data_IF_317878909748
#
_entry.id   IF_317878909748
#
_cell.length_a   1.000
_cell.length_b   1.000
_cell.length_c   1.000
_cell.angle_alpha   90.00
_cell.angle_beta   90.00
_cell.angle_gamma   90.00
#
_symmetry.space_group_name_H-M   'P 1'
#
loop_
_entity.id
_entity.type
_entity.pdbx_description
1 polymer ?
#
# COMPACT_ATOMS: atom_id res chain seq x y z
N UNK A 1 6.18 9.29 -7.21
CA UNK A 1 6.03 8.57 -6.03
C UNK A 1 7.69 8.23 -5.83
N UNK A 2 7.91 8.37 -4.57
CA UNK A 2 9.36 7.72 -3.52
C UNK A 2 9.57 6.70 -3.43
N UNK A 3 10.64 5.61 -3.78
CA UNK A 3 11.20 4.49 -3.39
C UNK A 3 11.78 4.64 -1.96
N UNK A 4 11.63 3.71 -1.24
CA UNK A 4 12.29 3.53 0.21
C UNK A 4 12.67 1.96 0.33
N UNK A 5 13.52 1.72 1.00
CA UNK A 5 13.88 0.21 1.07
C UNK A 5 14.22 -0.14 2.78
N UNK A 6 13.76 -1.89 3.08
CA UNK A 6 13.84 -1.95 4.22
C UNK A 6 13.92 -0.86 5.64
N UNK A 7 12.31 -0.96 5.86
CA UNK A 7 12.25 0.21 6.86
C UNK A 7 11.90 -0.76 8.29
N UNK A 8 12.66 -0.23 9.38
CA UNK A 8 12.55 -0.41 10.67
C UNK A 8 10.86 -0.37 10.85
N UNK A 9 10.17 0.75 10.66
CA UNK A 9 8.66 0.50 10.86
C UNK A 9 7.77 -0.51 10.66
N UNK A 10 8.13 -1.08 9.50
CA UNK A 10 7.86 -2.15 8.81
C UNK A 10 7.83 -3.38 10.29
N UNK A 11 9.03 -3.75 10.64
CA UNK A 11 9.14 -4.52 11.38
C UNK A 11 8.32 -4.47 12.62
N UNK A 12 8.12 -3.20 13.16
CA UNK A 12 7.49 -2.55 14.39
C UNK A 12 5.53 -3.54 14.08
N UNK A 13 5.32 -2.47 12.70
CA UNK A 13 3.57 -3.10 12.31
C UNK A 13 3.73 -4.88 12.45
N UNK A 14 4.71 -5.31 11.82
CA UNK A 14 4.38 -6.50 11.56
C UNK A 14 3.53 -7.57 12.94
N UNK A 15 4.47 -6.92 13.97
CA UNK A 15 5.04 -7.76 15.01
C UNK A 15 3.90 -7.00 16.13
N UNK A 16 2.73 -6.41 16.05
CA UNK A 16 1.34 -5.91 16.67
C UNK A 16 0.64 -6.96 16.66
N UNK A 17 0.27 -6.62 18.04
CA UNK A 17 -0.87 -7.86 18.63
C UNK A 17 -2.60 -7.43 17.80
N UNK A 18 -2.68 -8.47 17.07
CA UNK A 18 -4.12 -8.61 16.44
C UNK A 18 -5.09 -8.53 17.65
N UNK A 19 -5.78 -7.28 18.16
CA UNK A 19 -6.48 -6.54 18.87
C UNK A 19 -7.36 -4.65 17.95
N UNK A 20 -8.70 -5.30 17.96
CA UNK A 20 -9.11 -4.25 16.91
C UNK A 20 -9.70 -3.50 18.22
N UNK A 21 -9.80 -2.43 18.57
CA UNK A 21 -10.06 -1.00 18.96
C UNK A 21 -9.76 0.13 18.39
N UNK A 22 -10.08 1.18 19.35
CA UNK A 22 -9.81 2.99 18.90
C UNK A 22 -8.55 3.29 18.75
N UNK A 23 -7.26 2.38 19.35
CA UNK A 23 -5.65 2.83 18.83
C UNK A 23 -5.88 1.59 18.47
N UNK A 24 -6.17 0.80 17.61
CA UNK A 24 -5.79 -0.23 16.14
C UNK A 24 -5.01 0.42 15.53
N UNK A 25 -3.81 0.39 14.94
CA UNK A 25 -3.22 0.92 13.77
C UNK A 25 -3.35 -0.20 12.35
N UNK A 26 -4.27 0.51 11.45
CA UNK A 26 -4.76 -0.43 10.17
C UNK A 26 -3.13 -0.42 10.00
N UNK A 27 -2.89 -1.50 9.32
CA UNK A 27 -1.66 -1.59 8.68
C UNK A 27 -1.69 -1.75 7.10
N UNK A 28 -1.77 -3.35 6.76
CA UNK A 28 -2.04 -3.58 5.59
C UNK A 28 -4.01 -3.76 4.83
N UNK A 29 -3.94 -2.96 4.37
CA UNK A 29 -5.87 -3.33 3.87
C UNK A 29 -5.95 -3.31 2.34
N UNK A 30 -4.69 -3.48 1.77
CA UNK A 30 -5.03 -4.79 0.37
C UNK A 30 -4.03 -5.08 0.24
N UNK A 31 -3.71 -6.42 -0.55
CA UNK A 31 -3.34 -7.28 -1.20
C UNK A 31 -3.50 -7.47 -2.53
N UNK A 32 -2.17 -7.50 -3.37
CA UNK A 32 -2.00 -7.98 -4.73
C UNK A 32 -0.94 -9.03 -4.43
N UNK A 33 -1.48 -10.26 -5.75
CA UNK A 33 -0.32 -10.91 -6.03
C UNK A 33 -0.52 -11.35 -7.10
N UNK A 34 1.14 -11.25 -7.71
CA UNK A 34 1.64 -11.74 -9.25
C UNK A 34 2.21 -13.03 -8.80
N UNK A 35 2.64 -13.49 -10.32
CA UNK A 35 3.01 -15.02 -10.41
C UNK A 35 4.46 -15.01 -9.77
N UNK A 36 4.93 -13.44 -9.31
CA UNK A 36 6.82 -13.48 -8.99
C UNK A 36 6.87 -12.19 -7.43
N UNK A 37 5.45 -11.61 -7.28
CA UNK A 37 5.75 -11.26 -5.59
C UNK A 37 4.22 -10.78 -5.23
N UNK A 38 4.11 -10.15 -4.12
CA UNK A 38 2.99 -9.92 -3.31
C UNK A 38 2.81 -8.34 -3.06
N UNK A 39 2.30 -7.39 -3.71
CA UNK A 39 2.06 -5.99 -3.30
C UNK A 39 1.03 -5.92 -2.06
N UNK A 40 1.39 -5.23 -1.15
CA UNK A 40 0.88 -4.54 0.45
C UNK A 40 0.17 -3.41 0.14
N UNK A 41 -0.46 -2.70 -0.02
CA UNK A 41 -0.72 -1.55 0.38
C UNK A 41 -1.06 -0.84 1.94
N UNK A 42 -0.51 -0.46 2.31
CA UNK A 42 -0.18 0.03 3.83
C UNK A 42 -0.46 1.43 4.39
N UNK A 43 -1.12 1.66 5.18
CA UNK A 43 -1.70 2.77 5.47
C UNK A 43 -0.51 3.08 6.95
N UNK A 44 -0.83 2.44 8.04
CA UNK A 44 0.16 2.91 9.38
C UNK A 44 -0.67 3.70 10.00
N UNK A 45 -1.89 4.23 10.09
CA UNK A 45 -2.80 5.16 10.83
C UNK A 45 -3.92 4.43 11.49
N UNK A 46 -4.16 5.02 12.99
CA UNK A 46 -5.07 4.47 13.64
C UNK A 46 -6.22 4.39 13.49
N UNK A 47 -7.15 3.04 13.77
CA UNK A 47 -8.27 3.35 12.73
C UNK A 47 -9.57 4.02 12.99
N UNK A 48 -9.25 5.16 14.18
CA UNK A 48 -10.02 5.75 14.44
C UNK A 48 -9.97 7.18 13.65
N UNK A 49 -8.45 7.10 12.66
CA UNK A 49 -8.08 8.19 11.85
C UNK A 49 -9.03 7.81 10.31
N UNK A 50 -9.55 9.30 9.49
CA UNK A 50 -9.68 9.14 8.08
C UNK A 50 -8.73 8.36 7.23
N UNK A 51 -8.86 7.43 6.55
CA UNK A 51 -7.57 6.78 6.20
C UNK A 51 -7.50 7.48 4.52
N UNK A 52 -8.22 7.98 4.14
CA UNK A 52 -8.40 8.34 3.01
C UNK A 52 -8.01 9.60 2.71
N UNK A 53 -7.36 10.07 3.94
CA UNK A 53 -6.65 11.63 4.21
C UNK A 53 -4.78 11.38 4.02
N UNK A 54 -4.51 10.11 3.64
CA UNK A 54 -2.98 10.14 3.81
C UNK A 54 -2.71 9.21 2.72
N UNK A 55 -1.61 9.22 2.27
CA UNK A 55 -1.04 9.10 1.06
C UNK A 55 -0.28 7.68 1.50
N UNK A 56 -0.99 6.32 0.90
CA UNK A 56 -0.18 5.22 0.84
C UNK A 56 1.19 4.85 1.02
N UNK A 57 1.04 3.83 1.54
CA UNK A 57 2.62 3.24 0.67
C UNK A 57 2.25 1.37 0.09
N UNK A 58 3.25 1.21 -0.89
CA UNK A 58 3.06 -0.44 -1.57
C UNK A 58 4.55 -1.09 -1.09
N UNK A 59 4.32 -2.02 -0.34
CA UNK A 59 5.39 -2.78 0.14
C UNK A 59 5.21 -3.90 -0.93
N UNK A 60 6.55 -4.69 -1.19
CA UNK A 60 6.54 -5.12 -2.14
C UNK A 60 7.31 -6.13 -1.81
N UNK A 61 6.87 -7.85 -1.48
CA UNK A 61 7.79 -8.72 -1.06
C UNK A 61 7.65 -9.88 -2.16
N UNK A 62 8.78 -10.56 -2.24
CA UNK A 62 8.75 -11.79 -2.84
C UNK A 62 8.37 -13.29 -2.12
N UNK A 63 8.23 -14.20 -3.01
CA UNK A 63 7.31 -15.54 -2.21
C UNK A 63 8.16 -16.23 -1.58
N UNK A 64 9.29 -15.47 -0.97
CA UNK A 64 10.18 -15.81 0.25
C UNK A 64 10.42 -15.21 1.52
N UNK A 65 9.25 -14.18 1.26
CA UNK A 65 8.99 -13.61 2.53
C UNK A 65 9.97 -12.35 2.90
N UNK A 66 10.97 -12.22 1.50
CA UNK A 66 11.97 -10.94 1.76
C UNK A 66 11.01 -9.42 1.28
N UNK A 67 11.38 -8.49 1.62
CA UNK A 67 10.71 -6.90 1.31
C UNK A 67 12.08 -6.77 0.42
N UNK A 68 11.69 -6.32 -1.06
CA UNK A 68 12.49 -5.71 -2.01
C UNK A 68 12.14 -4.52 -2.39
N UNK A 69 11.02 -3.85 -1.99
CA UNK A 69 10.96 -2.19 -2.15
C UNK A 69 9.78 -1.87 -1.62
N UNK A 70 9.42 -0.77 -1.24
CA UNK A 70 8.68 0.34 -0.71
C UNK A 70 8.08 1.65 -1.52
N UNK A 71 7.24 1.46 -2.20
CA UNK A 71 7.17 2.79 -2.73
C UNK A 71 5.73 3.45 -1.67
N UNK A 72 6.27 5.06 -1.83
CA UNK A 72 5.60 6.14 -1.16
C UNK A 72 4.81 6.24 -2.05
N UNK A 73 3.20 6.37 -2.01
CA UNK A 73 2.42 7.24 -3.56
C UNK A 73 1.91 8.73 -3.13
N UNK A 74 1.49 9.01 -3.72
CA UNK A 74 1.18 10.86 -3.40
C UNK A 74 -0.32 11.17 -2.94
N UNK A 75 -1.00 9.44 -3.03
CA UNK A 75 -2.58 9.69 -2.43
C UNK A 75 -3.00 8.66 -1.87
N UNK A 76 -3.80 8.26 -1.16
CA UNK A 76 -4.33 7.19 -0.52
C UNK A 76 -5.03 6.46 -1.92
N UNK A 77 -4.73 4.94 -1.50
CA UNK A 77 -4.78 3.54 -2.62
C UNK A 77 -6.20 3.26 -2.64
N UNK A 78 -7.34 3.29 -3.17
CA UNK A 78 -8.29 2.21 -2.78
C UNK A 78 -7.97 0.86 -3.37
N UNK A 79 -7.43 1.17 -4.32
CA UNK A 79 -7.03 -0.50 -5.20
C UNK A 79 -5.64 -0.09 -5.84
N UNK A 80 -4.85 -1.05 -6.65
CA UNK A 80 -3.61 -1.15 -7.26
C UNK A 80 -3.93 -2.19 -8.13
N UNK A 81 -2.94 -1.81 -9.27
CA UNK A 81 -2.85 -3.02 -10.34
C UNK A 81 -1.59 -3.13 -10.36
N UNK A 82 -0.59 -4.02 -10.29
CA UNK A 82 0.76 -4.43 -10.66
C UNK A 82 0.78 -4.49 -11.81
N UNK A 83 1.69 -4.18 -13.08
CA UNK A 83 1.63 -5.15 -14.07
C UNK A 83 3.27 -4.97 -14.04
N UNK A 84 3.55 -6.21 -13.79
CA UNK A 84 5.18 -6.42 -14.09
C UNK A 84 5.84 -6.57 -15.46
N UNK A 85 5.10 -7.09 -16.19
CA UNK A 85 5.18 -6.93 -17.65
C UNK A 85 5.78 -5.79 -18.54
N UNK A 86 4.66 -4.66 -18.42
CA UNK A 86 5.05 -3.29 -18.82
C UNK A 86 5.88 -2.68 -17.61
N UNK A 87 6.12 -3.39 -16.61
CA UNK A 87 6.57 -2.31 -15.13
C UNK A 87 6.59 -0.83 -14.75
N UNK A 88 4.71 -0.74 -14.65
CA UNK A 88 3.74 -0.14 -14.59
C UNK A 88 2.81 -0.35 -13.38
N UNK A 89 2.33 0.24 -12.11
CA UNK A 89 1.87 0.46 -11.13
C UNK A 89 0.08 1.73 -11.50
N UNK A 90 -0.95 0.74 -11.31
CA UNK A 90 -1.83 1.42 -11.63
C UNK A 90 -2.92 1.47 -10.50
N UNK A 91 -2.72 2.81 -9.70
CA UNK A 91 -3.38 3.47 -8.90
C UNK A 91 -4.76 3.57 -9.03
N UNK A 92 -6.07 3.04 -8.18
CA UNK A 92 -7.03 3.61 -8.55
C UNK A 92 -7.97 4.18 -7.25
N UNK A 93 -8.08 5.84 -7.20
CA UNK A 93 -8.52 6.45 -5.98
C UNK A 93 -10.16 6.65 -6.39
N UNK A 94 -10.89 6.36 -5.28
CA UNK A 94 -12.14 6.85 -5.56
C UNK A 94 -12.67 8.24 -5.20
N UNK A 95 -13.25 9.29 -6.24
CA UNK A 95 -13.72 10.25 -5.91
C UNK A 95 -14.90 10.65 -5.75
N UNK A 96 -15.00 10.25 -4.45
CA UNK A 96 -16.90 10.27 -4.10
C UNK A 96 -17.99 11.72 -4.62
N UNK A 97 -17.22 12.62 -4.36
CA UNK A 97 -17.60 14.06 -4.77
C UNK A 97 -18.32 14.33 -6.45
N UNK A 98 -17.05 13.22 -7.39
CA UNK A 98 -17.77 13.07 -8.72
C UNK A 98 -18.01 11.78 -9.23
N UNK A 99 -18.34 10.77 -8.40
CA UNK A 99 -18.34 9.46 -8.58
C UNK A 99 -17.93 8.85 -9.43
N UNK A 100 -16.93 8.63 -9.92
CA UNK A 100 -16.01 8.07 -10.26
C UNK A 100 -14.53 7.53 -9.99
N UNK A 101 -13.93 6.59 -10.05
CA UNK A 101 -12.40 6.34 -10.01
C UNK A 101 -11.34 6.99 -10.79
N UNK A 102 -10.73 7.66 -10.47
CA UNK A 102 -9.58 8.27 -10.61
C UNK A 102 -8.16 7.37 -10.52
N UNK A 103 -7.45 6.82 -11.87
CA UNK A 103 -6.66 5.86 -12.44
C UNK A 103 -5.22 6.29 -12.61
N UNK A 104 -3.75 6.49 -11.63
CA UNK A 104 -2.95 6.70 -11.61
C UNK A 104 -1.32 6.18 -12.27
N UNK A 105 -1.28 6.43 -12.59
CA UNK A 105 -0.05 5.77 -13.88
C UNK A 105 1.66 6.01 -13.20
N UNK A 106 1.96 4.82 -12.64
CA UNK A 106 3.20 4.73 -12.04
C UNK A 106 4.24 3.90 -12.75
N UNK A 107 5.25 4.67 -12.94
CA UNK A 107 6.58 3.23 -13.63
C UNK A 107 7.25 2.64 -12.30
N UNK A 108 7.47 1.45 -12.22
CA UNK A 108 8.05 1.07 -11.33
C UNK A 108 9.76 1.08 -11.67
N UNK A 109 10.23 1.44 -9.86
CA UNK A 109 11.54 2.11 -10.46
C UNK A 109 12.68 1.26 -10.15
#
# INVERSE_FOLDING_TARGET
MKVTYALDWIKEEINTQIRVDEHTTVTFYRTYATRNRCYLVWDGHKIEEELRKYPAKIVVMNWQGELEKVYQLDNFADFIIPDEKQRMIYVGVYNAGLEFVEIYKYPML
#
